data_IF_499106869125
#
_entry.id   IF_499106869125
#
_cell.length_a   1.000
_cell.length_b   1.000
_cell.length_c   1.000
_cell.angle_alpha   90.00
_cell.angle_beta   90.00
_cell.angle_gamma   90.00
#
_symmetry.space_group_name_H-M   'P 1'
#
loop_
_entity.id
_entity.type
_entity.pdbx_description
1 polymer ?
#
# COMPACT_ATOMS: atom_id res chain seq x y z
N UNK A 1 28.26 8.14 9.14
CA UNK A 1 27.48 7.02 8.86
C UNK A 1 26.17 7.85 9.50
N UNK A 2 24.55 7.43 8.94
CA UNK A 2 23.58 7.92 9.61
C UNK A 2 23.00 6.96 10.16
N UNK A 3 22.73 7.13 11.32
CA UNK A 3 22.53 5.80 12.03
C UNK A 3 21.05 6.57 12.30
N UNK A 4 20.28 6.78 11.04
CA UNK A 4 19.04 6.94 10.81
C UNK A 4 17.90 5.85 11.22
N UNK A 5 17.48 5.74 12.43
CA UNK A 5 16.41 4.78 13.01
C UNK A 5 15.56 4.72 11.46
N UNK A 6 15.34 3.71 11.12
CA UNK A 6 14.11 3.44 9.87
C UNK A 6 13.04 3.24 10.31
N UNK A 7 12.29 4.49 10.34
CA UNK A 7 10.97 4.13 10.49
C UNK A 7 10.10 3.60 10.01
N UNK A 8 9.33 2.35 10.39
CA UNK A 8 8.32 1.18 9.88
C UNK A 8 7.25 1.61 11.03
N UNK A 9 6.07 2.52 10.18
CA UNK A 9 4.21 1.78 10.68
C UNK A 9 3.38 0.58 9.97
N UNK A 10 2.80 0.13 11.13
CA UNK A 10 2.01 -1.24 10.28
C UNK A 10 0.56 -1.03 10.53
N UNK A 11 -0.60 -1.50 10.24
CA UNK A 11 -2.07 -1.50 10.42
C UNK A 11 -2.55 -1.93 9.33
N UNK A 12 -4.35 -1.72 9.60
CA UNK A 12 -4.85 -2.79 8.81
C UNK A 12 -6.12 -1.25 8.48
N UNK A 13 -6.82 -2.05 7.11
CA UNK A 13 -7.71 -1.39 7.32
C UNK A 13 -8.85 -2.13 6.13
N UNK A 14 -10.35 -1.67 6.03
CA UNK A 14 -11.08 -2.40 4.96
C UNK A 14 -11.15 -1.94 3.85
N UNK A 15 -10.83 -2.59 3.14
CA UNK A 15 -10.85 -1.94 1.67
C UNK A 15 -12.66 -1.50 1.22
N UNK A 16 -12.65 -0.70 0.48
CA UNK A 16 -14.21 -0.07 -0.10
C UNK A 16 -14.52 0.45 -1.40
N UNK A 17 -13.41 -0.14 -2.23
CA UNK A 17 -13.52 0.12 -3.59
C UNK A 17 -13.56 1.79 -4.46
N UNK A 18 -13.21 2.37 -3.14
CA UNK A 18 -13.09 4.10 -3.26
C UNK A 18 -11.49 4.48 -2.78
N UNK A 19 -10.97 5.47 -3.20
CA UNK A 19 -10.25 5.97 -2.67
C UNK A 19 -9.69 5.81 -0.75
N UNK A 20 -8.72 5.54 -0.49
CA UNK A 20 -8.34 5.40 0.96
C UNK A 20 -7.45 5.94 1.26
N UNK A 21 -7.19 7.07 2.06
CA UNK A 21 -5.99 7.34 3.12
C UNK A 21 -5.84 6.71 4.40
N UNK A 22 -4.54 6.71 4.20
CA UNK A 22 -3.55 6.13 5.50
C UNK A 22 -3.05 6.99 5.96
N UNK A 23 -3.52 7.71 6.66
CA UNK A 23 -2.55 9.07 7.53
C UNK A 23 -2.26 8.46 8.93
N UNK A 24 -2.30 7.36 10.19
CA UNK A 24 -1.64 7.23 10.67
C UNK A 24 -0.45 6.77 10.72
N UNK A 25 0.06 7.09 9.57
CA UNK A 25 1.88 6.68 9.52
C UNK A 25 2.42 7.49 10.16
N UNK A 26 2.22 9.06 10.16
CA UNK A 26 2.83 10.30 10.47
C UNK A 26 4.50 10.95 9.77
N UNK A 27 4.55 9.89 8.37
CA UNK A 27 5.40 10.08 7.93
C UNK A 27 4.74 10.25 6.31
N UNK A 28 6.09 10.96 5.54
CA UNK A 28 5.61 10.74 3.90
C UNK A 28 6.67 9.31 3.89
N UNK A 29 5.95 8.05 3.19
CA UNK A 29 6.38 6.71 2.93
C UNK A 29 7.41 6.88 1.87
N UNK A 30 8.30 6.21 2.15
CA UNK A 30 9.77 5.82 0.73
C UNK A 30 9.12 4.69 0.38
N UNK A 31 8.44 3.51 0.81
CA UNK A 31 8.33 2.24 0.84
C UNK A 31 7.04 1.85 1.40
N UNK A 32 5.55 1.09 0.72
CA UNK A 32 4.79 0.84 1.50
C UNK A 32 4.16 -0.71 0.88
N UNK A 33 4.40 -2.00 1.23
CA UNK A 33 3.42 -2.84 1.44
C UNK A 33 2.54 -3.07 1.58
N UNK A 34 1.65 -4.34 1.19
CA UNK A 34 0.09 -4.10 1.58
C UNK A 34 0.32 -6.09 0.91
N UNK A 35 -0.75 -6.23 2.24
CA UNK A 35 -1.22 -7.78 2.02
C UNK A 35 -2.54 -7.59 2.36
N UNK A 36 -2.82 -8.03 1.54
CA UNK A 36 -4.74 -8.76 1.32
C UNK A 36 -5.11 -10.04 2.34
N UNK A 37 -5.55 -10.01 3.65
CA UNK A 37 -5.92 -11.42 3.70
C UNK A 37 -7.20 -12.04 3.53
N UNK A 38 -7.98 -11.29 2.68
CA UNK A 38 -9.06 -11.80 2.23
C UNK A 38 -8.63 -12.40 0.70
N UNK A 39 -8.33 -11.44 -0.21
CA UNK A 39 -8.20 -11.49 -1.68
C UNK A 39 -6.61 -12.13 -2.26
N UNK A 40 -6.07 -12.84 -0.83
CA UNK A 40 -4.79 -13.72 -1.00
C UNK A 40 -4.08 -12.65 -2.44
N UNK A 41 -3.81 -11.07 -2.23
CA UNK A 41 -3.02 -10.31 -2.90
C UNK A 41 -1.50 -9.66 -2.13
N UNK A 42 -0.82 -9.52 -2.55
CA UNK A 42 0.21 -8.58 -1.97
C UNK A 42 0.94 -7.63 -2.91
N UNK A 43 0.88 -6.67 -2.64
CA UNK A 43 1.01 -5.08 -2.94
C UNK A 43 2.60 -4.41 -2.97
N UNK A 44 3.52 -3.99 -3.75
CA UNK A 44 4.27 -2.93 -3.39
C UNK A 44 4.08 -1.56 -4.13
N UNK A 45 4.85 -0.73 -3.49
CA UNK A 45 5.47 0.60 -3.73
C UNK A 45 6.76 0.91 -3.18
N UNK A 46 7.76 1.36 -3.95
CA UNK A 46 8.39 2.27 -3.86
C UNK A 46 8.43 3.64 -4.01
N UNK A 47 9.31 4.90 -3.69
CA UNK A 47 9.58 6.57 -4.00
C UNK A 47 10.02 6.39 -4.74
N UNK A 48 10.87 5.13 -5.36
CA UNK A 48 10.71 5.21 -7.23
C UNK A 48 10.17 5.13 -8.70
N UNK A 49 8.55 4.73 -7.93
CA UNK A 49 7.44 4.87 -9.02
C UNK A 49 6.99 5.59 -8.72
N UNK A 50 5.98 5.87 -9.98
CA UNK A 50 5.34 6.85 -9.87
C UNK A 50 3.91 7.37 -8.90
N UNK A 51 3.22 8.10 -8.88
CA UNK A 51 2.20 8.56 -7.86
C UNK A 51 1.28 7.49 -8.67
N UNK A 52 0.19 6.56 -7.67
CA UNK A 52 -0.79 5.97 -8.04
C UNK A 52 -0.50 4.55 -8.79
N UNK A 53 0.89 4.10 -8.28
CA UNK A 53 1.38 3.12 -8.74
C UNK A 53 1.68 1.37 -7.99
N UNK A 54 2.00 0.87 -8.30
CA UNK A 54 2.54 -0.22 -7.84
C UNK A 54 2.59 -1.79 -8.32
N UNK A 55 3.12 -2.63 -7.82
CA UNK A 55 3.52 -3.85 -8.29
C UNK A 55 2.76 -4.99 -7.19
N UNK A 56 1.79 -5.48 -7.99
CA UNK A 56 0.89 -6.55 -7.20
C UNK A 56 1.49 -7.91 -7.58
N UNK A 57 1.15 -8.88 -6.21
CA UNK A 57 1.11 -10.22 -7.22
C UNK A 57 -0.34 -11.13 -6.53
N UNK A 58 -1.19 -11.51 -7.34
CA UNK A 58 -2.27 -12.09 -7.41
C UNK A 58 -2.30 -13.62 -7.08
N UNK A 59 -2.90 -14.21 -6.78
CA UNK A 59 -3.13 -15.73 -5.68
C UNK A 59 -2.58 -16.68 -6.92
N UNK A 60 -2.70 -16.29 -7.85
CA UNK A 60 -1.88 -17.35 -9.41
C UNK A 60 -0.69 -17.00 -9.50
N UNK A 61 0.07 -15.91 -8.70
CA UNK A 61 1.53 -16.09 -8.54
C UNK A 61 1.89 -14.91 -9.64
N UNK A 62 1.17 -14.20 -10.62
CA UNK A 62 1.09 -13.09 -11.76
C UNK A 62 1.27 -12.11 -11.04
N UNK A 63 2.44 -11.42 -11.84
CA UNK A 63 2.70 -10.36 -11.16
C UNK A 63 2.13 -9.06 -12.21
N UNK A 64 1.78 -8.29 -11.87
CA UNK A 64 1.02 -6.76 -12.72
C UNK A 64 0.85 -5.58 -11.80
N UNK A 65 1.12 -4.35 -12.90
CA UNK A 65 1.02 -3.04 -12.42
C UNK A 65 -0.60 -3.27 -11.63
N UNK A 66 -0.37 -2.58 -10.49
CA UNK A 66 -1.22 -1.87 -9.40
C UNK A 66 -2.61 -0.92 -10.38
N UNK A 67 -4.01 -0.54 -10.71
CA UNK A 67 -4.49 -0.03 -11.14
C UNK A 67 -5.08 0.94 -10.28
N UNK A 68 -4.63 2.40 -10.32
CA UNK A 68 -5.07 3.29 -9.57
C UNK A 68 -4.20 3.02 -8.02
N UNK A 69 -3.39 2.45 -8.02
CA UNK A 69 -2.04 1.79 -6.83
C UNK A 69 -1.91 3.05 -5.86
N UNK A 70 -0.89 2.96 -5.37
CA UNK A 70 -0.49 3.63 -4.14
C UNK A 70 0.28 5.03 -4.60
N UNK A 71 -0.42 6.13 -3.42
CA UNK A 71 -0.11 7.18 -3.62
C UNK A 71 0.51 8.03 -2.11
N UNK A 72 2.04 8.20 -2.19
CA UNK A 72 2.09 8.80 -1.20
C UNK A 72 1.78 10.11 -0.64
N UNK A 73 1.19 10.69 0.12
CA UNK A 73 1.07 12.12 0.89
C UNK A 73 2.05 12.36 2.26
N UNK A 74 1.84 13.27 2.41
CA UNK A 74 2.70 14.18 3.73
C UNK A 74 3.02 13.25 5.03
N UNK A 75 1.62 12.83 5.15
CA UNK A 75 1.37 12.06 6.58
C UNK A 75 1.01 10.45 6.25
N UNK A 76 1.21 9.76 5.57
CA UNK A 76 1.18 8.25 5.16
C UNK A 76 1.12 8.13 3.57
N UNK A 77 -0.10 7.52 2.99
CA UNK A 77 -0.49 6.81 1.81
C UNK A 77 -1.80 7.05 1.46
N UNK A 78 -2.45 6.94 0.19
CA UNK A 78 -3.57 6.66 -0.50
C UNK A 78 -3.34 5.72 -1.42
N UNK A 79 -4.22 4.49 -0.95
CA UNK A 79 -4.66 3.23 -1.80
C UNK A 79 -6.15 3.89 -3.05
N UNK A 80 -5.75 3.93 -4.26
CA UNK A 80 -6.90 4.07 -5.16
C UNK A 80 -7.75 2.84 -5.43
N UNK A 81 -8.15 2.49 -6.33
CA UNK A 81 -9.24 1.83 -6.64
C UNK A 81 -8.60 0.38 -7.20
N UNK A 82 -7.66 -0.35 -6.37
CA UNK A 82 -6.96 -1.10 -7.15
C UNK A 82 -8.15 -2.19 -6.68
N UNK A 83 -8.66 -3.25 -7.83
CA UNK A 83 -9.55 -4.20 -7.78
C UNK A 83 -9.32 -5.03 -6.84
N UNK A 84 -7.91 -6.09 -6.60
CA UNK A 84 -7.59 -7.15 -6.00
C UNK A 84 -7.01 -6.23 -4.52
N UNK A 85 -6.55 -4.78 -4.38
CA UNK A 85 -6.00 -4.95 -3.28
C UNK A 85 -6.64 -3.93 -2.60
N UNK A 86 -8.29 -3.57 -2.99
CA UNK A 86 -9.42 -2.53 -2.24
C UNK A 86 -10.68 -3.07 -2.82
N UNK A 87 -10.51 -4.32 -2.64
CA UNK A 87 -11.84 -4.90 -2.40
C UNK A 87 -12.97 -4.58 -1.06
N UNK A 88 -14.23 -3.96 -0.89
CA UNK A 88 -15.34 -3.86 -0.43
C UNK A 88 -15.14 -4.58 1.29
N UNK A 89 -15.01 -4.79 2.11
CA UNK A 89 -14.92 -5.54 3.10
C UNK A 89 -13.97 -6.93 3.27
N UNK A 90 -13.13 -6.53 2.34
CA UNK A 90 -11.28 -7.24 2.43
C UNK A 90 -10.55 -6.80 3.65
N UNK A 91 -9.85 -7.09 4.74
CA UNK A 91 -8.76 -6.59 5.41
C UNK A 91 -7.57 -6.82 4.74
N UNK A 92 -6.89 -5.34 4.83
CA UNK A 92 -5.63 -5.62 4.27
C UNK A 92 -4.63 -4.69 5.18
N UNK A 93 -3.55 -5.52 5.01
CA UNK A 93 -2.83 -5.39 6.40
C UNK A 93 -1.71 -4.51 5.42
N UNK A 94 -0.97 -3.61 6.31
CA UNK A 94 0.23 -2.79 5.48
C UNK A 94 1.21 -2.54 6.13
N UNK A 95 2.45 -2.10 6.03
CA UNK A 95 3.54 -1.47 6.48
C UNK A 95 4.53 -1.10 5.50
N UNK A 96 4.41 0.43 6.04
CA UNK A 96 5.35 1.54 5.54
C UNK A 96 6.42 2.34 5.83
N UNK A 97 7.35 2.38 5.18
CA UNK A 97 9.10 2.60 5.49
C UNK A 97 9.40 4.04 5.20
N UNK A 98 9.60 4.64 6.09
CA UNK A 98 10.50 5.85 5.92
C UNK A 98 12.12 5.73 4.74
#
# INVERSE_FOLDING_TARGET
MSSGVQLSKNGAFYGTGANIDVRTVGFRPRRVELFNEDGLAKAVWTDDMANAAGLKQVTAGTMSKMTAGITPLSDGFRLGTDADMNVSGEKVYWVAHE
#
